data_IF_876234300311
#
_entry.id   IF_876234300311
#
_cell.length_a   1.000
_cell.length_b   1.000
_cell.length_c   1.000
_cell.angle_alpha   90.00
_cell.angle_beta   90.00
_cell.angle_gamma   90.00
#
_symmetry.space_group_name_H-M   'P 1'
#
loop_
_entity.id
_entity.type
_entity.pdbx_description
1 polymer ?
#
# COMPACT_ATOMS: atom_id res chain seq x y z
N UNK A 1 -3.18 -10.38 -18.53
CA UNK A 1 -2.34 -10.71 -17.08
C UNK A 1 -3.54 -11.58 -16.23
N UNK A 2 -3.85 -12.33 -15.65
CA UNK A 2 -4.53 -13.17 -14.51
C UNK A 2 -5.03 -12.40 -14.05
N UNK A 3 -6.16 -13.06 -13.08
CA UNK A 3 -7.35 -12.09 -12.29
C UNK A 3 -6.55 -12.41 -11.12
N UNK A 4 -5.77 -10.80 -11.22
CA UNK A 4 -4.95 -10.78 -9.56
C UNK A 4 -6.10 -9.88 -8.61
N UNK A 5 -6.49 -10.64 -7.83
CA UNK A 5 -6.42 -10.64 -6.46
C UNK A 5 -6.36 -9.41 -5.65
N UNK A 6 -7.01 -8.69 -5.58
CA UNK A 6 -7.35 -7.14 -4.87
C UNK A 6 -6.92 -7.11 -3.90
N UNK A 7 -7.25 -7.97 -2.96
CA UNK A 7 -6.89 -8.68 -1.35
C UNK A 7 -5.38 -8.78 -1.26
N UNK A 8 -4.55 -9.80 -2.35
CA UNK A 8 -3.71 -10.44 -2.34
C UNK A 8 -2.78 -9.41 -2.44
N UNK A 9 -2.74 -8.41 -3.47
CA UNK A 9 -2.11 -7.12 -4.45
C UNK A 9 -2.02 -6.24 -3.21
N UNK A 10 -3.34 -5.58 -2.23
CA UNK A 10 -2.84 -5.12 -1.45
C UNK A 10 -2.28 -5.51 -0.18
N UNK A 11 -1.89 -6.43 0.22
CA UNK A 11 -1.03 -7.44 1.33
C UNK A 11 0.62 -7.58 0.65
N UNK A 12 0.05 -7.79 -0.79
CA UNK A 12 2.04 -7.96 -1.20
C UNK A 12 2.30 -6.11 -1.03
N UNK A 13 1.56 -5.33 -0.76
CA UNK A 13 2.10 -3.96 -0.98
C UNK A 13 2.42 -3.26 0.42
N UNK A 14 2.06 -3.94 0.84
CA UNK A 14 2.04 -3.68 2.82
C UNK A 14 3.36 -4.35 3.25
N UNK A 15 3.76 -5.89 2.80
CA UNK A 15 4.98 -6.17 2.64
C UNK A 15 6.16 -6.09 2.09
N UNK A 16 5.74 -5.32 0.85
CA UNK A 16 7.21 -4.37 0.47
C UNK A 16 7.56 -3.03 0.89
N UNK A 17 6.08 -2.56 1.64
CA UNK A 17 6.04 -1.25 2.37
C UNK A 17 6.81 -1.67 3.87
N UNK A 18 6.37 -2.67 4.36
CA UNK A 18 7.11 -3.05 5.41
C UNK A 18 8.81 -3.09 5.83
N UNK A 19 8.91 -3.81 4.77
CA UNK A 19 10.47 -4.23 4.16
C UNK A 19 11.40 -2.88 3.84
N UNK A 20 10.44 -1.93 3.42
CA UNK A 20 11.20 -0.62 3.57
C UNK A 20 11.32 0.19 4.54
N UNK A 21 10.18 0.49 5.40
CA UNK A 21 9.98 0.99 6.53
C UNK A 21 10.85 0.54 7.41
N UNK A 22 11.12 -0.77 7.55
CA UNK A 22 11.89 -1.27 8.32
C UNK A 22 13.64 -0.61 8.17
N UNK A 23 13.86 0.06 7.35
CA UNK A 23 14.94 0.54 6.99
C UNK A 23 15.21 2.03 7.61
N UNK A 24 13.67 3.02 7.90
CA UNK A 24 14.06 4.06 8.70
C UNK A 24 14.46 4.79 9.62
N UNK A 25 15.56 5.29 10.13
CA UNK A 25 16.13 5.43 11.11
C UNK A 25 14.79 5.84 12.18
N UNK A 26 13.82 6.40 12.03
CA UNK A 26 13.13 7.37 13.28
C UNK A 26 11.73 6.33 13.44
N UNK A 27 11.66 5.34 12.78
CA UNK A 27 10.31 4.35 13.13
C UNK A 27 11.30 3.03 14.08
N UNK A 28 10.46 2.60 14.85
CA UNK A 28 10.66 1.55 15.40
C UNK A 28 10.97 0.29 14.83
N UNK A 29 11.71 -0.26 14.85
CA UNK A 29 12.45 -1.53 14.12
C UNK A 29 12.95 -2.86 14.51
N UNK A 30 12.07 -4.02 14.45
CA UNK A 30 11.31 -4.45 13.14
C UNK A 30 9.83 -3.73 13.18
N UNK A 31 9.00 -3.55 12.83
CA UNK A 31 8.13 -3.03 12.95
C UNK A 31 6.89 -4.49 12.52
N UNK A 32 6.14 -4.67 13.19
CA UNK A 32 4.74 -5.72 13.46
C UNK A 32 4.11 -5.50 12.35
N UNK A 33 3.06 -6.07 12.19
CA UNK A 33 1.86 -6.21 10.57
C UNK A 33 1.37 -4.91 11.49
N UNK A 34 0.58 -4.72 12.45
CA UNK A 34 -0.03 -4.31 13.36
C UNK A 34 0.41 -2.56 13.18
N UNK A 35 1.68 -2.26 13.56
CA UNK A 35 2.33 -1.49 13.31
C UNK A 35 2.31 -0.39 11.60
N UNK A 36 2.38 -1.30 11.06
CA UNK A 36 2.30 -0.64 9.62
C UNK A 36 0.70 -0.76 9.34
N UNK A 37 -0.29 -1.17 9.91
CA UNK A 37 -1.38 -1.27 9.44
C UNK A 37 -1.74 0.08 9.95
N UNK A 38 -1.64 -0.07 11.23
CA UNK A 38 -1.78 1.42 12.21
C UNK A 38 -1.30 2.69 11.29
N UNK A 39 0.05 2.65 10.83
CA UNK A 39 0.37 3.79 9.82
C UNK A 39 -0.30 4.22 8.65
N UNK A 40 -0.93 2.99 7.90
CA UNK A 40 -1.35 3.37 6.69
C UNK A 40 -2.97 3.47 7.44
N UNK A 41 -3.40 2.94 8.21
CA UNK A 41 -5.12 3.23 8.56
C UNK A 41 -5.18 4.82 9.62
N UNK A 42 -3.95 5.50 9.33
CA UNK A 42 -4.08 6.68 10.59
C UNK A 42 -4.63 6.57 12.13
N UNK A 43 -4.14 5.33 12.40
CA UNK A 43 -4.34 4.72 13.94
C UNK A 43 -5.59 4.20 13.93
N UNK A 44 -6.13 3.39 12.89
CA UNK A 44 -7.10 2.52 13.71
C UNK A 44 -6.97 1.47 14.04
N UNK A 45 -7.80 1.52 15.30
CA UNK A 45 -6.77 0.41 16.22
C UNK A 45 -7.57 -1.31 16.07
N UNK A 46 -9.08 -1.01 15.57
CA UNK A 46 -9.22 -2.06 15.30
C UNK A 46 -9.05 -3.18 13.84
N UNK A 47 -8.08 -2.71 13.08
CA UNK A 47 -7.29 -3.45 12.14
C UNK A 47 -5.88 -3.60 12.38
N UNK A 48 -5.69 -5.15 12.93
CA UNK A 48 -4.41 -5.42 13.51
C UNK A 48 -3.41 -6.03 12.34
N UNK A 49 -3.98 -6.70 11.37
CA UNK A 49 -3.48 -7.48 10.44
C UNK A 49 -3.79 -6.70 8.75
N UNK A 50 -2.66 -7.26 7.70
CA UNK A 50 -2.99 -7.07 6.68
C UNK A 50 -3.91 -7.43 5.76
N UNK A 51 -4.50 -8.93 6.34
CA UNK A 51 -5.92 -8.99 5.65
C UNK A 51 -7.24 -8.07 5.96
N UNK A 52 -7.13 -8.02 7.35
CA UNK A 52 -8.03 -7.00 7.87
C UNK A 52 -8.26 -5.41 7.15
N UNK A 53 -6.63 -5.71 7.45
CA UNK A 53 -6.70 -3.94 6.06
C UNK A 53 -7.56 -3.81 4.97
N UNK A 54 -6.91 -4.77 4.32
CA UNK A 54 -6.56 -4.85 3.29
C UNK A 54 -8.39 -5.40 2.55
N UNK A 55 -9.53 -6.02 3.29
CA UNK A 55 -10.32 -6.12 3.66
C UNK A 55 -11.42 -4.92 3.19
N UNK A 56 -10.65 -4.58 4.31
CA UNK A 56 -11.26 -3.07 5.15
C UNK A 56 -11.50 -2.08 3.61
N UNK A 57 -9.98 -1.82 3.07
CA UNK A 57 -9.73 -0.85 1.81
C UNK A 57 -10.52 -1.25 0.90
N UNK A 58 -10.61 -2.82 0.44
CA UNK A 58 -11.09 -3.11 -1.00
C UNK A 58 -12.37 -2.69 -0.87
N UNK A 59 -12.79 -2.63 0.22
CA UNK A 59 -14.72 -2.43 0.74
C UNK A 59 -15.00 -0.73 0.99
N UNK A 60 -13.68 -0.37 0.82
CA UNK A 60 -13.57 1.31 1.28
C UNK A 60 -14.78 1.60 0.15
N UNK A 61 -15.31 3.03 0.41
CA UNK A 61 -16.34 4.09 -0.91
C UNK A 61 -15.42 4.36 -1.53
N UNK A 62 -14.16 4.45 -1.79
CA UNK A 62 -13.21 4.67 -2.68
C UNK A 62 -13.23 3.55 -3.16
N UNK A 63 -12.87 2.45 -3.20
CA UNK A 63 -12.66 1.04 -4.09
C UNK A 63 -14.04 0.71 -4.69
N UNK A 64 -15.15 1.18 -3.56
CA UNK A 64 -16.50 0.06 -3.95
C UNK A 64 -17.02 0.62 -5.62
N UNK A 65 -17.09 1.78 -5.67
CA UNK A 65 -17.04 1.73 -7.27
C UNK A 65 -15.56 1.40 -8.47
N UNK A 66 -15.08 0.62 -8.28
CA UNK A 66 -13.85 -0.03 -8.69
C UNK A 66 -14.09 -1.01 -9.05
N UNK A 67 -13.41 -1.78 -10.27
CA UNK A 67 -13.66 -3.26 -10.31
C UNK A 67 -12.09 -3.75 -9.67
N UNK A 68 -12.04 -5.45 -9.30
CA UNK A 68 -11.28 -5.94 -8.64
C UNK A 68 -9.97 -5.80 -9.56
N UNK A 69 -9.91 -5.85 -10.84
CA UNK A 69 -8.85 -5.40 -11.76
C UNK A 69 -8.15 -4.17 -11.33
N UNK A 70 -9.23 -3.10 -11.59
CA UNK A 70 -8.29 -1.67 -11.20
C UNK A 70 -7.79 -1.28 -9.67
N UNK A 71 -8.48 -2.11 -8.83
CA UNK A 71 -8.21 -2.28 -7.35
C UNK A 71 -6.88 -2.95 -7.25
N UNK A 72 -6.70 -4.03 -7.47
CA UNK A 72 -5.27 -4.44 -8.00
C UNK A 72 -4.24 -3.77 -8.53
N UNK A 73 -4.78 -3.56 -9.67
CA UNK A 73 -3.65 -2.78 -10.94
C UNK A 73 -3.37 -1.24 -9.73
N UNK A 74 -4.06 -0.98 -8.76
CA UNK A 74 -3.49 0.22 -7.87
C UNK A 74 -2.57 -0.37 -6.75
N UNK A 75 -2.84 -1.69 -6.66
CA UNK A 75 -1.99 -2.24 -5.46
C UNK A 75 -0.99 -2.69 -5.91
N UNK A 76 -1.03 -3.46 -6.92
CA UNK A 76 0.60 -3.46 -7.48
C UNK A 76 1.51 -2.55 -7.81
N UNK A 77 0.74 -1.08 -8.48
CA UNK A 77 1.44 0.04 -8.66
C UNK A 77 2.27 0.69 -7.16
N UNK A 78 0.80 0.48 -6.19
CA UNK A 78 1.99 0.38 -4.93
C UNK A 78 2.90 -0.01 -4.44
N UNK A 79 3.09 -1.59 -4.80
CA UNK A 79 4.12 -2.32 -4.28
C UNK A 79 5.22 -2.11 -5.09
N UNK A 80 5.18 -1.50 -6.64
CA UNK A 80 6.51 -1.35 -7.57
C UNK A 80 6.80 0.51 -6.53
N UNK A 81 6.28 0.85 -6.67
CA UNK A 81 6.72 2.09 -5.65
C UNK A 81 7.81 1.94 -4.35
N UNK A 82 7.21 0.87 -3.67
CA UNK A 82 8.07 0.47 -2.27
C UNK A 82 9.32 -0.51 -2.66
N UNK A 83 9.07 -0.88 -3.67
CA UNK A 83 10.09 -2.23 -4.53
C UNK A 83 11.33 -1.23 -5.00
N UNK A 84 10.98 -0.19 -6.08
CA UNK A 84 11.74 0.62 -6.37
C UNK A 84 12.39 1.99 -5.51
N UNK A 85 11.49 2.22 -4.11
CA UNK A 85 12.07 2.81 -3.64
C UNK A 85 13.84 1.80 -2.59
N UNK A 86 12.84 0.81 -2.54
CA UNK A 86 14.13 -0.64 -1.68
C UNK A 86 15.21 -0.87 -2.55
N UNK A 87 15.14 -1.13 -4.00
CA UNK A 87 16.01 -1.12 -5.07
C UNK A 87 16.88 0.26 -5.05
N UNK A 88 16.29 1.26 -5.43
CA UNK A 88 17.09 2.41 -5.17
C UNK A 88 18.06 3.31 -3.77
N UNK A 89 17.51 2.26 -2.59
CA UNK A 89 18.29 2.46 -1.52
C UNK A 89 17.88 3.63 -0.71
N UNK A 90 16.74 4.22 -1.05
CA UNK A 90 15.97 5.25 -0.12
C UNK A 90 14.92 4.74 0.72
N UNK A 91 15.12 3.72 1.21
CA UNK A 91 14.01 3.24 2.34
C UNK A 91 14.85 3.79 3.79
N UNK A 92 16.13 4.20 3.70
CA UNK A 92 16.41 4.80 4.45
C UNK A 92 16.52 6.10 4.88
N UNK A 93 15.20 6.54 4.10
CA UNK A 93 14.82 8.03 4.66
C UNK A 93 14.08 8.10 5.97
N UNK A 94 13.33 8.98 6.72
CA UNK A 94 12.50 9.87 7.06
C UNK A 94 11.11 9.20 6.88
N UNK A 95 10.71 7.55 7.74
CA UNK A 95 9.37 7.03 7.54
C UNK A 95 8.41 7.92 7.24
N UNK A 96 8.27 8.18 8.31
CA UNK A 96 7.21 9.24 8.18
C UNK A 96 6.74 10.43 6.70
N UNK A 97 8.12 11.02 6.17
CA UNK A 97 8.10 11.63 4.90
C UNK A 97 7.48 10.52 3.64
N UNK A 98 7.78 9.15 3.96
CA UNK A 98 7.91 7.84 2.84
C UNK A 98 6.34 7.88 2.76
N UNK A 99 5.64 7.64 3.69
CA UNK A 99 4.33 7.40 4.10
C UNK A 99 3.51 8.40 3.49
N UNK A 100 4.07 9.86 3.84
CA UNK A 100 2.98 10.97 3.54
C UNK A 100 3.15 10.86 1.36
N UNK A 101 4.70 10.67 0.89
CA UNK A 101 4.86 11.16 -0.14
C UNK A 101 4.25 9.91 -1.05
N UNK A 102 3.37 8.51 -0.06
CA UNK A 102 2.85 7.27 -0.90
C UNK A 102 1.28 8.20 -1.51
N UNK A 103 0.86 9.41 -0.52
CA UNK A 103 -0.50 9.95 -1.29
C UNK A 103 0.01 10.61 -2.63
N UNK A 104 0.93 11.04 -2.79
CA UNK A 104 1.20 11.54 -4.40
C UNK A 104 1.77 10.23 -5.61
N UNK A 105 2.05 8.86 -4.51
CA UNK A 105 2.36 7.84 -5.40
C UNK A 105 1.22 7.29 -6.10
N UNK A 106 0.62 6.95 -4.67
CA UNK A 106 -0.93 6.14 -4.87
C UNK A 106 -2.10 7.01 -5.69
N UNK A 107 -2.16 8.36 -5.50
CA UNK A 107 -3.17 9.57 -6.53
C UNK A 107 -2.37 8.93 -7.77
N UNK A 108 -1.23 8.90 -8.29
CA UNK A 108 -0.67 8.33 -9.47
C UNK A 108 -1.23 7.24 -9.77
N UNK A 109 -0.93 6.37 -9.43
CA UNK A 109 -1.54 4.98 -9.07
C UNK A 109 -3.05 4.93 -9.52
N UNK A 110 -4.03 5.45 -9.18
CA UNK A 110 -5.16 5.51 -9.18
C UNK A 110 -5.67 6.09 -10.14
N UNK A 111 -5.04 7.38 -10.88
CA UNK A 111 -5.22 8.01 -11.83
C UNK A 111 -4.71 6.93 -13.39
N UNK A 112 -3.65 6.54 -13.64
CA UNK A 112 -3.34 5.33 -14.33
C UNK A 112 -4.18 4.00 -14.65
N UNK A 113 -4.66 3.51 -13.35
CA UNK A 113 -5.52 2.25 -13.16
C UNK A 113 -7.33 2.41 -13.56
N UNK A 114 -7.89 3.49 -12.96
CA UNK A 114 -8.86 3.62 -13.19
C UNK A 114 -9.21 4.53 -14.66
N UNK A 115 -8.09 5.05 -15.35
CA UNK A 115 -8.28 5.47 -16.99
C UNK A 115 -8.34 3.75 -18.05
N UNK A 116 -6.91 2.88 -17.61
CA UNK A 116 -6.94 2.31 -18.50
C UNK A 116 -7.72 1.03 -17.76
N UNK A 117 -8.68 0.80 -16.82
CA UNK A 117 -10.15 -0.17 -16.48
C UNK A 117 -11.06 0.80 -16.64
N UNK A 118 -11.45 1.69 -17.12
CA UNK A 118 -12.36 2.35 -17.55
C UNK A 118 -13.31 1.66 -19.12
N UNK A 119 -14.27 0.94 -19.06
CA UNK A 119 -15.46 0.81 -19.88
C UNK A 119 -15.50 -1.26 -19.46
#
# INVERSE_FOLDING_TARGET
>A
MPPTDPIQSCINSLQAAQSCLNQAPDLPTPLSEAAIVALFSGGVASVESYQNYCNVLMNSPTFAKVTNRAKACVMDCNRSYWVNKNSAGTCGQDGLSQITGLSTGTFGCTKVCTSVSGQ
#
